data_IF_844373239993
#
_entry.id   IF_844373239993
#
_cell.length_a   1.000
_cell.length_b   1.000
_cell.length_c   1.000
_cell.angle_alpha   90.00
_cell.angle_beta   90.00
_cell.angle_gamma   90.00
#
_symmetry.space_group_name_H-M   'P 1'
#
loop_
_entity.id
_entity.type
_entity.pdbx_description
1 polymer ?
#
# COMPACT_ATOMS: atom_id res chain seq x y z
N UNK A 1 2.04 1.27 23.79
CA UNK A 1 1.30 2.45 23.07
C UNK A 1 1.45 2.16 21.07
N UNK A 2 1.94 1.54 20.89
CA UNK A 2 1.31 0.95 19.29
C UNK A 2 0.30 0.33 19.05
N UNK A 3 -0.13 -0.60 20.31
CA UNK A 3 -1.73 -0.96 20.09
C UNK A 3 -2.88 0.23 20.36
N UNK A 4 -3.01 1.10 20.84
CA UNK A 4 -3.80 1.86 20.90
C UNK A 4 -3.72 3.11 19.58
N UNK A 5 -3.04 3.17 18.88
CA UNK A 5 -3.21 3.79 17.44
C UNK A 5 -4.08 2.97 16.64
N UNK A 6 -4.16 1.48 16.51
CA UNK A 6 -4.94 0.55 15.45
C UNK A 6 -6.50 0.57 15.90
N UNK A 7 -6.46 0.66 17.24
CA UNK A 7 -7.77 0.75 17.92
C UNK A 7 -8.36 2.39 17.36
N UNK A 8 -7.98 3.34 17.39
CA UNK A 8 -8.28 4.70 16.90
C UNK A 8 -8.81 5.03 15.89
N UNK A 9 -8.18 4.20 14.86
CA UNK A 9 -8.81 4.45 13.43
C UNK A 9 -9.99 3.54 13.19
N UNK A 10 -10.38 2.79 14.03
CA UNK A 10 -11.74 1.83 13.85
C UNK A 10 -13.02 2.80 14.99
N UNK A 11 -12.63 3.62 15.62
CA UNK A 11 -13.47 3.92 16.60
C UNK A 11 -14.59 5.40 16.06
N UNK A 12 -13.82 6.02 15.29
CA UNK A 12 -14.45 7.31 14.27
C UNK A 12 -15.36 7.57 13.60
N UNK A 13 -15.45 6.02 12.95
CA UNK A 13 -16.40 5.91 11.93
C UNK A 13 -17.84 5.28 12.08
N UNK A 14 -18.16 5.65 14.19
CA UNK A 14 -19.88 5.30 14.29
C UNK A 14 -20.51 6.10 14.60
N UNK A 15 -20.38 7.41 14.26
CA UNK A 15 -21.17 8.74 15.14
C UNK A 15 -21.23 9.16 13.78
N UNK A 16 -22.40 9.02 12.59
CA UNK A 16 -23.29 10.04 12.49
C UNK A 16 -23.82 9.63 10.69
N UNK A 17 -25.44 9.42 10.88
CA UNK A 17 -25.96 9.90 9.73
C UNK A 17 -27.16 8.81 9.51
N UNK A 18 -28.19 9.44 10.26
CA UNK A 18 -29.85 9.30 10.32
C UNK A 18 -29.83 10.26 8.59
N UNK A 19 -30.69 10.02 7.13
CA UNK A 19 -31.07 10.74 6.81
C UNK A 19 -31.12 10.84 4.97
N UNK A 20 -32.41 10.23 4.81
CA UNK A 20 -32.76 10.04 3.35
C UNK A 20 -32.36 9.37 2.50
N UNK A 21 -32.62 8.43 2.07
CA UNK A 21 -32.44 7.21 0.91
C UNK A 21 -33.19 7.62 -0.21
N UNK A 22 -32.36 8.11 -1.22
CA UNK A 22 -32.87 8.14 -2.34
C UNK A 22 -31.97 7.38 -3.59
N UNK A 23 -32.40 6.35 -4.46
CA UNK A 23 -31.50 5.61 -5.02
C UNK A 23 -30.51 5.43 -6.09
N UNK A 24 -29.96 5.76 -6.33
CA UNK A 24 -28.56 5.24 -7.33
C UNK A 24 -28.53 4.03 -7.12
N UNK A 25 -28.35 3.61 -8.58
CA UNK A 25 -28.05 2.06 -9.15
C UNK A 25 -26.60 2.63 -9.24
N UNK A 26 -25.54 1.90 -8.45
CA UNK A 26 -23.98 2.08 -9.06
C UNK A 26 -23.66 0.87 -9.33
N UNK A 27 -23.62 0.98 -10.56
CA UNK A 27 -22.98 -0.16 -11.13
C UNK A 27 -21.56 -0.22 -10.81
N UNK A 28 -21.38 -0.76 -10.27
CA UNK A 28 -19.92 -1.52 -9.79
C UNK A 28 -19.01 -1.52 -11.24
N UNK A 29 -18.61 -1.01 -11.77
CA UNK A 29 -17.52 -1.14 -12.73
C UNK A 29 -15.96 -1.55 -12.01
N UNK A 30 -15.99 -2.82 -11.86
CA UNK A 30 -14.98 -3.61 -11.49
C UNK A 30 -13.53 -3.32 -12.54
N UNK A 31 -13.16 -1.99 -12.66
CA UNK A 31 -12.06 -1.67 -13.21
C UNK A 31 -10.77 -2.27 -12.35
N UNK A 32 -10.56 -3.30 -12.69
CA UNK A 32 -8.77 -3.31 -12.35
C UNK A 32 -7.99 -2.95 -13.06
N UNK A 33 -7.46 -1.93 -12.94
CA UNK A 33 -6.35 -1.31 -14.26
C UNK A 33 -5.31 -2.37 -14.12
N UNK A 34 -5.00 -3.42 -15.41
CA UNK A 34 -4.60 -3.93 -15.69
C UNK A 34 -3.33 -2.76 -16.73
N UNK A 35 -2.61 -2.31 -15.67
CA UNK A 35 -1.24 -1.33 -16.35
C UNK A 35 -0.66 -2.56 -16.49
N UNK A 36 -0.41 -2.78 -17.70
CA UNK A 36 0.58 -3.78 -18.55
C UNK A 36 1.83 -3.56 -17.54
N UNK A 37 2.61 -5.31 -17.64
CA UNK A 37 3.65 -5.52 -16.75
C UNK A 37 4.52 -5.06 -17.62
N UNK A 38 5.01 -4.08 -17.19
CA UNK A 38 6.75 -3.62 -17.83
C UNK A 38 7.28 -4.14 -18.24
N UNK A 39 7.52 -4.56 -19.81
CA UNK A 39 8.41 -5.67 -20.73
C UNK A 39 9.74 -5.37 -19.86
N UNK A 40 10.14 -6.84 -19.07
CA UNK A 40 11.29 -7.19 -18.24
C UNK A 40 12.65 -6.42 -19.24
N UNK A 41 13.56 -5.27 -19.38
CA UNK A 41 14.94 -5.73 -20.04
C UNK A 41 15.42 -7.09 -19.41
N UNK A 42 16.71 -7.23 -20.45
CA UNK A 42 17.06 -8.50 -20.28
C UNK A 42 17.73 -8.42 -18.74
N UNK A 43 17.36 -9.31 -17.95
CA UNK A 43 17.96 -9.09 -16.52
C UNK A 43 19.18 -9.85 -16.14
N UNK A 44 19.93 -8.61 -15.89
CA UNK A 44 20.88 -8.61 -14.92
C UNK A 44 20.95 -9.94 -14.40
N UNK A 45 22.00 -10.51 -14.17
CA UNK A 45 22.10 -12.06 -13.16
C UNK A 45 22.01 -11.47 -11.94
N UNK A 46 22.53 -10.40 -11.70
CA UNK A 46 22.37 -9.73 -10.48
C UNK A 46 21.19 -8.91 -9.44
N UNK A 47 19.92 -8.72 -10.75
CA UNK A 47 19.00 -8.43 -10.21
C UNK A 47 17.88 -9.15 -10.08
N UNK A 48 16.96 -9.26 -8.75
CA UNK A 48 16.03 -10.80 -8.58
C UNK A 48 14.86 -10.27 -9.28
N UNK A 49 14.40 -11.92 -9.66
CA UNK A 49 13.06 -11.48 -10.58
C UNK A 49 11.85 -11.79 -9.41
N UNK A 50 11.27 -11.31 -9.98
CA UNK A 50 9.77 -10.92 -8.68
C UNK A 50 9.02 -11.85 -9.13
N UNK A 51 8.62 -13.06 -8.14
CA UNK A 51 6.99 -13.99 -8.42
C UNK A 51 6.17 -13.10 -7.63
N UNK A 52 4.88 -13.99 -7.75
CA UNK A 52 3.92 -13.48 -6.35
C UNK A 52 3.46 -14.85 -5.92
N UNK A 53 2.93 -14.43 -4.24
CA UNK A 53 2.12 -15.78 -3.63
C UNK A 53 1.03 -15.37 -3.39
N UNK A 54 0.03 -15.96 -3.23
CA UNK A 54 -1.30 -15.79 -2.04
C UNK A 54 -1.22 -16.54 -1.48
N UNK A 55 -1.58 -16.02 0.12
CA UNK A 55 -2.66 -16.72 0.99
C UNK A 55 -3.58 -16.30 1.32
N UNK A 56 -4.91 -17.26 1.41
CA UNK A 56 -6.02 -17.36 1.43
C UNK A 56 -6.59 -17.81 2.74
N UNK A 57 -7.61 -16.68 3.50
CA UNK A 57 -8.40 -17.72 4.51
C UNK A 57 -9.78 -17.43 4.50
N UNK A 58 -10.70 -18.02 4.94
CA UNK A 58 -12.17 -18.29 5.09
C UNK A 58 -12.56 -18.75 6.49
N UNK A 59 -13.14 -17.94 6.67
CA UNK A 59 -13.83 -18.43 8.09
C UNK A 59 -15.40 -18.28 8.16
N UNK A 60 -16.14 -19.34 8.30
CA UNK A 60 -17.64 -20.02 8.44
C UNK A 60 -18.20 -20.02 9.97
N UNK A 61 -19.46 -19.98 10.26
CA UNK A 61 -20.02 -20.11 11.28
C UNK A 61 -19.89 -21.54 12.39
N UNK A 62 -19.73 -22.20 11.39
CA UNK A 62 -19.45 -23.82 11.49
C UNK A 62 -18.96 -24.89 10.45
N UNK A 63 -18.75 -26.07 10.91
CA UNK A 63 -18.64 -27.12 9.96
C UNK A 63 -19.76 -27.63 9.08
N UNK A 64 -21.26 -27.24 9.87
CA UNK A 64 -22.01 -27.58 9.56
C UNK A 64 -23.15 -26.55 8.99
N UNK A 65 -22.70 -25.00 9.06
CA UNK A 65 -22.99 -24.13 8.68
C UNK A 65 -22.16 -23.32 7.83
N UNK A 66 -21.89 -23.82 7.09
CA UNK A 66 -20.94 -23.22 5.86
C UNK A 66 -21.21 -21.89 5.18
N UNK A 67 -22.11 -20.90 5.68
CA UNK A 67 -21.96 -19.52 5.70
C UNK A 67 -20.57 -18.56 6.07
N UNK A 68 -20.18 -18.25 5.00
CA UNK A 68 -19.09 -16.99 5.21
C UNK A 68 -19.17 -16.10 6.11
N UNK A 69 -18.26 -16.02 6.53
CA UNK A 69 -18.20 -14.74 7.91
C UNK A 69 -17.06 -13.83 7.16
N UNK A 70 -16.28 -14.07 6.91
CA UNK A 70 -14.93 -13.02 6.56
C UNK A 70 -14.14 -14.20 5.39
N UNK A 71 -13.96 -13.50 4.50
CA UNK A 71 -12.65 -13.89 3.35
C UNK A 71 -11.94 -12.73 3.72
N UNK A 72 -10.35 -13.27 3.51
CA UNK A 72 -9.06 -12.99 3.33
C UNK A 72 -8.33 -13.43 2.57
N UNK A 73 -7.16 -12.00 1.49
CA UNK A 73 -6.54 -12.87 0.62
C UNK A 73 -5.37 -11.86 0.50
N UNK A 74 -4.02 -12.30 0.98
CA UNK A 74 -2.87 -11.50 1.34
C UNK A 74 -1.85 -11.50 -0.29
N UNK A 75 -1.46 -11.30 -1.56
CA UNK A 75 -0.48 -11.37 -2.31
C UNK A 75 1.12 -10.76 -1.80
N UNK A 76 1.81 -11.87 -1.99
CA UNK A 76 3.19 -11.22 -1.67
C UNK A 76 3.92 -11.26 -2.73
N UNK A 77 5.11 -10.68 -3.30
CA UNK A 77 6.51 -10.57 -3.97
C UNK A 77 7.05 -11.71 -3.05
N UNK A 78 7.54 -12.65 -4.22
CA UNK A 78 8.87 -13.61 -3.80
C UNK A 78 9.74 -13.64 -4.95
N UNK A 79 11.16 -12.70 -4.15
CA UNK A 79 12.24 -12.53 -5.21
C UNK A 79 13.10 -13.81 -5.20
N UNK A 80 13.79 -13.87 -6.74
CA UNK A 80 15.02 -15.11 -6.69
C UNK A 80 15.76 -14.88 -7.73
N UNK A 81 17.06 -14.45 -7.45
CA UNK A 81 18.07 -14.63 -8.04
C UNK A 81 18.33 -15.97 -9.22
N UNK A 82 18.39 -15.58 -10.43
CA UNK A 82 18.35 -16.16 -11.38
C UNK A 82 20.10 -17.17 -11.88
N UNK A 83 20.99 -16.74 -11.38
CA UNK A 83 22.42 -17.42 -11.60
C UNK A 83 22.47 -18.19 -10.49
N UNK A 84 22.90 -19.28 -10.77
CA UNK A 84 23.67 -20.33 -9.50
C UNK A 84 24.69 -19.13 -8.47
N UNK A 85 24.69 -19.47 -7.37
CA UNK A 85 24.86 -19.03 -6.25
C UNK A 85 26.39 -19.60 -6.52
N UNK A 86 27.82 -18.63 -6.85
CA UNK A 86 29.24 -19.06 -6.46
C UNK A 86 29.32 -19.10 -5.11
N UNK A 87 28.96 -20.02 -4.21
CA UNK A 87 29.64 -20.08 -3.05
C UNK A 87 30.93 -19.55 -2.59
N UNK A 88 31.64 -19.41 -3.42
CA UNK A 88 32.90 -18.56 -3.28
C UNK A 88 33.35 -16.99 -3.73
N UNK A 89 32.10 -16.66 -3.98
CA UNK A 89 31.98 -15.20 -4.51
C UNK A 89 30.89 -14.72 -3.37
N UNK A 90 31.68 -14.06 -2.58
CA UNK A 90 31.42 -12.82 -1.16
C UNK A 90 30.26 -11.70 -2.01
N UNK A 91 30.23 -11.25 -2.77
CA UNK A 91 29.04 -10.54 -3.49
C UNK A 91 27.70 -10.98 -4.01
N UNK A 92 28.39 -12.40 -4.47
CA UNK A 92 26.84 -13.35 -4.46
C UNK A 92 26.10 -13.62 -3.34
N UNK A 93 27.14 -14.04 -2.16
CA UNK A 93 26.34 -14.46 -1.14
C UNK A 93 25.76 -13.09 -0.08
N UNK A 94 26.16 -11.85 -0.24
CA UNK A 94 25.26 -10.75 0.22
C UNK A 94 24.00 -10.29 -0.77
N UNK A 95 24.04 -11.06 -2.08
CA UNK A 95 22.83 -10.66 -2.96
C UNK A 95 21.67 -11.47 -2.70
N UNK A 96 22.57 -12.49 -2.42
CA UNK A 96 21.32 -13.30 -1.44
C UNK A 96 20.62 -13.45 -0.04
N UNK A 97 21.57 -12.78 0.57
CA UNK A 97 21.52 -12.31 1.71
C UNK A 97 20.54 -11.02 1.75
N UNK A 98 20.56 -10.31 1.28
CA UNK A 98 19.53 -8.93 0.47
C UNK A 98 18.31 -9.52 0.35
N UNK A 99 18.29 -10.96 -0.98
CA UNK A 99 16.61 -11.05 -1.20
C UNK A 99 16.40 -12.37 -0.56
N UNK A 100 16.49 -12.84 0.88
CA UNK A 100 16.36 -13.10 1.50
C UNK A 100 15.79 -12.42 2.87
N UNK A 101 16.25 -11.34 2.58
CA UNK A 101 15.88 -10.39 4.06
C UNK A 101 14.45 -9.64 3.35
N UNK A 102 14.44 -9.55 2.16
CA UNK A 102 12.99 -8.39 1.71
C UNK A 102 12.20 -9.41 1.55
N UNK A 103 12.29 -11.32 1.21
CA UNK A 103 11.30 -12.31 0.98
C UNK A 103 10.83 -12.56 2.42
N UNK A 104 11.86 -12.02 3.51
CA UNK A 104 11.37 -12.65 5.45
C UNK A 104 10.85 -11.32 5.90
N UNK A 105 10.68 -10.27 5.59
CA UNK A 105 10.15 -8.55 5.61
C UNK A 105 8.55 -9.36 5.07
N UNK A 106 8.46 -9.55 3.38
CA UNK A 106 7.09 -9.65 3.14
C UNK A 106 5.86 -10.93 3.93
N UNK A 107 7.01 -12.16 4.35
CA UNK A 107 6.69 -12.87 5.02
C UNK A 107 5.92 -12.77 6.53
N UNK A 108 6.85 -12.32 7.01
CA UNK A 108 6.32 -11.01 8.25
C UNK A 108 5.27 -10.28 8.23
N UNK A 109 5.50 -9.75 7.33
CA UNK A 109 3.91 -8.49 7.27
C UNK A 109 2.89 -9.33 6.60
N UNK A 110 2.82 -10.20 5.69
CA UNK A 110 1.71 -10.91 5.69
C UNK A 110 1.04 -12.00 7.21
N UNK A 111 1.96 -12.51 7.57
CA UNK A 111 1.61 -13.05 8.87
C UNK A 111 0.84 -12.19 10.10
N UNK A 112 1.34 -10.99 10.09
CA UNK A 112 1.18 -10.05 11.01
C UNK A 112 -0.62 -9.66 10.69
N UNK A 113 -0.67 -9.47 9.03
CA UNK A 113 -1.57 -9.41 8.33
C UNK A 113 -3.07 -11.09 9.26
N UNK A 114 -2.41 -11.85 8.87
CA UNK A 114 -3.54 -12.98 9.05
C UNK A 114 -3.62 -12.79 11.18
N UNK A 115 -2.58 -12.57 11.48
CA UNK A 115 -2.93 -12.73 12.84
C UNK A 115 -3.78 -11.55 13.40
N UNK A 116 -4.32 -10.70 12.48
CA UNK A 116 -5.37 -9.71 12.87
C UNK A 116 -6.85 -10.16 12.45
N UNK A 117 -6.71 -11.27 11.71
CA UNK A 117 -7.96 -11.75 11.18
C UNK A 117 -8.62 -12.22 12.44
N UNK A 118 -8.23 -12.84 13.48
CA UNK A 118 -8.64 -13.31 14.93
C UNK A 118 -10.17 -12.21 15.30
N UNK A 119 -9.46 -10.87 15.16
CA UNK A 119 -10.54 -9.90 15.53
C UNK A 119 -11.65 -9.49 14.77
N UNK A 120 -11.14 -9.77 13.52
CA UNK A 120 -12.54 -9.47 13.01
C UNK A 120 -12.91 -10.43 12.41
N UNK A 121 -12.70 -11.80 12.76
CA UNK A 121 -13.35 -12.65 12.45
C UNK A 121 -14.79 -12.68 14.04
N UNK A 122 -13.94 -12.63 14.84
CA UNK A 122 -14.96 -12.64 16.60
C UNK A 122 -15.61 -11.21 16.07
N UNK A 123 -15.31 -9.72 15.07
CA UNK A 123 -16.19 -8.93 14.71
C UNK A 123 -17.85 -9.73 13.92
N UNK A 124 -17.79 -10.54 13.25
CA UNK A 124 -18.41 -10.82 12.20
C UNK A 124 -18.68 -11.95 12.45
N UNK A 125 -18.87 -12.71 13.65
CA UNK A 125 -19.17 -13.58 14.33
C UNK A 125 -20.42 -12.61 15.44
N UNK A 126 -20.25 -12.20 16.52
CA UNK A 126 -20.99 -11.12 16.61
C UNK A 126 -21.96 -10.46 16.12
N UNK A 127 -21.68 -10.22 15.33
CA UNK A 127 -22.61 -9.36 14.56
C UNK A 127 -23.78 -10.20 13.92
N UNK A 128 -23.23 -11.90 12.87
CA UNK A 128 -23.67 -12.16 12.59
C UNK A 128 -24.81 -13.12 13.57
N UNK A 129 -24.88 -13.64 14.91
CA UNK A 129 -25.43 -13.87 16.55
C UNK A 129 -26.45 -12.44 16.65
N UNK A 130 -25.86 -11.52 16.53
CA UNK A 130 -26.47 -10.53 17.48
C UNK A 130 -27.73 -10.04 16.43
N UNK A 131 -27.52 -10.28 14.80
CA UNK A 131 -28.54 -10.07 13.94
C UNK A 131 -29.59 -11.28 13.21
N UNK A 132 -29.15 -12.57 13.94
CA UNK A 132 -29.66 -13.65 13.37
C UNK A 132 -29.29 -13.85 11.79
N UNK A 133 -28.21 -13.25 11.67
CA UNK A 133 -27.11 -13.66 10.70
C UNK A 133 -27.97 -13.61 8.42
N UNK A 134 -28.80 -12.66 9.04
CA UNK A 134 -30.30 -12.43 7.85
C UNK A 134 -29.26 -11.69 6.80
N UNK A 135 -28.34 -10.90 7.02
CA UNK A 135 -27.66 -9.98 6.05
C UNK A 135 -26.72 -10.90 5.36
N UNK A 136 -26.09 -12.06 6.07
CA UNK A 136 -25.00 -13.19 5.04
C UNK A 136 -25.97 -14.12 4.46
N UNK A 137 -26.98 -14.50 4.90
CA UNK A 137 -27.94 -15.15 4.09
C UNK A 137 -28.86 -14.75 3.00
N UNK A 138 -28.85 -13.45 2.88
CA UNK A 138 -30.14 -13.00 1.60
C UNK A 138 -29.25 -12.04 0.92
N UNK A 139 -27.90 -11.29 1.16
CA UNK A 139 -26.95 -10.65 0.09
C UNK A 139 -25.74 -10.97 -0.27
N UNK A 140 -25.20 -12.15 0.07
CA UNK A 140 -24.29 -12.94 -0.51
C UNK A 140 -23.44 -11.79 -0.04
N UNK A 141 -23.46 -11.40 1.61
CA UNK A 141 -22.55 -10.54 2.44
C UNK A 141 -21.63 -11.35 2.91
N UNK A 142 -20.54 -10.94 2.95
CA UNK A 142 -19.28 -11.02 4.46
C UNK A 142 -18.48 -10.12 4.61
N UNK A 143 -17.80 -10.40 5.74
CA UNK A 143 -16.37 -9.40 6.07
C UNK A 143 -15.39 -10.06 4.84
N UNK A 144 -14.06 -9.02 4.67
CA UNK A 144 -13.14 -8.93 3.64
C UNK A 144 -12.15 -8.04 3.79
N UNK A 145 -10.60 -8.95 3.95
CA UNK A 145 -10.06 -8.23 3.96
C UNK A 145 -8.78 -8.56 3.01
N UNK A 146 -8.04 -7.60 1.86
CA UNK A 146 -7.63 -8.07 1.18
C UNK A 146 -6.13 -7.22 0.63
N UNK A 147 -4.92 -7.76 0.04
CA UNK A 147 -4.36 -6.93 0.20
C UNK A 147 -3.55 -7.58 -1.35
N UNK A 148 -3.64 -6.60 -2.44
CA UNK A 148 -3.10 -6.79 -3.65
C UNK A 148 -1.42 -6.48 -3.75
N UNK A 149 -0.70 -6.85 -4.67
CA UNK A 149 0.80 -6.09 -4.41
C UNK A 149 0.90 -5.29 -6.12
N UNK A 150 1.95 -4.37 -6.33
CA UNK A 150 2.29 -3.92 -7.34
C UNK A 150 3.58 -4.08 -7.53
N UNK A 151 4.61 -3.33 -8.48
CA UNK A 151 6.03 -2.85 -8.00
C UNK A 151 6.64 -2.48 -9.08
N UNK A 152 7.84 -1.69 -8.91
CA UNK A 152 8.92 -0.81 -9.70
C UNK A 152 9.88 -1.64 -8.77
N UNK A 153 11.01 -1.91 -10.10
CA UNK A 153 12.29 -1.51 -9.68
C UNK A 153 13.20 -1.27 -10.72
N UNK A 154 14.26 -0.74 -10.12
CA UNK A 154 15.76 -1.04 -11.13
C UNK A 154 16.73 -1.74 -10.68
N UNK A 155 18.00 -1.23 -10.99
CA UNK A 155 19.01 -2.05 -10.45
C UNK A 155 19.37 -2.59 -9.12
N UNK A 156 19.04 -1.25 -8.53
CA UNK A 156 19.14 -1.00 -7.17
C UNK A 156 18.29 -1.07 -5.57
N UNK A 157 17.06 -0.23 -6.38
CA UNK A 157 16.07 -0.05 -5.58
C UNK A 157 14.65 -0.93 -5.91
N UNK A 158 13.80 -2.15 -5.14
CA UNK A 158 12.79 -2.14 -5.17
C UNK A 158 11.81 -1.49 -4.71
N UNK A 159 10.64 -0.59 -5.07
CA UNK A 159 9.61 -0.14 -4.34
C UNK A 159 8.43 -0.86 -4.83
N UNK A 160 7.53 -1.48 -3.57
CA UNK A 160 6.45 -2.42 -3.58
C UNK A 160 5.33 -1.94 -3.19
N UNK A 161 4.06 -1.48 -3.71
CA UNK A 161 2.90 -0.96 -3.87
C UNK A 161 2.13 -2.00 -2.90
N UNK A 162 1.84 -1.72 -1.98
CA UNK A 162 0.34 -2.61 -1.32
C UNK A 162 -0.80 -2.08 -1.33
N UNK A 163 -2.00 -2.72 -2.01
CA UNK A 163 -2.90 -1.93 -2.09
C UNK A 163 -4.37 -2.80 -1.46
N UNK A 164 -4.91 -2.63 -0.09
CA UNK A 164 -5.64 -2.80 0.49
C UNK A 164 -7.24 -2.76 0.24
N UNK A 165 -7.88 -3.33 0.23
CA UNK A 165 -9.17 -3.48 0.41
C UNK A 165 -9.53 -4.05 2.25
N UNK A 166 -10.72 -3.12 2.79
CA UNK A 166 -11.44 -4.09 4.16
C UNK A 166 -12.55 -3.36 3.94
N UNK A 167 -13.36 -4.48 4.01
CA UNK A 167 -14.67 -4.32 4.28
C UNK A 167 -15.88 -5.28 5.70
N UNK A 168 -16.04 -4.82 5.94
CA UNK A 168 -17.24 -4.49 7.33
C UNK A 168 -18.01 -4.51 7.59
N UNK A 169 -18.81 -4.31 6.39
CA UNK A 169 -20.53 -3.48 6.22
C UNK A 169 -20.08 -2.64 5.91
N UNK A 170 -21.53 -1.27 6.17
CA UNK A 170 -21.71 0.17 5.93
C UNK A 170 -21.65 -0.02 3.71
N UNK A 171 -21.57 1.84 3.70
CA UNK A 171 -21.95 2.00 2.20
C UNK A 171 -21.04 2.18 1.49
N UNK A 172 -19.82 1.32 1.86
CA UNK A 172 -18.31 1.05 0.80
C UNK A 172 -17.39 0.23 1.54
N UNK A 173 -16.24 -0.35 1.12
CA UNK A 173 -15.00 -0.51 1.78
C UNK A 173 -14.00 0.52 1.54
N UNK A 174 -13.25 0.37 3.05
CA UNK A 174 -12.22 0.90 3.28
C UNK A 174 -11.06 0.46 2.16
N UNK A 175 -10.79 1.67 1.24
CA UNK A 175 -9.22 1.22 0.54
C UNK A 175 -7.93 1.75 0.69
N UNK A 176 -6.92 1.68 0.80
CA UNK A 176 -5.63 2.75 1.01
C UNK A 176 -4.28 1.85 0.47
N UNK A 177 -3.32 2.43 -0.06
CA UNK A 177 -2.41 1.96 -0.41
C UNK A 177 -1.05 2.24 0.33
N UNK A 178 -0.36 1.75 0.76
CA UNK A 178 0.96 1.84 0.99
C UNK A 178 2.51 1.62 0.09
N UNK A 179 3.39 2.61 0.00
CA UNK A 179 4.92 1.60 -0.56
C UNK A 179 5.47 1.22 0.45
N UNK A 180 6.47 0.00 0.18
CA UNK A 180 7.56 0.12 1.15
C UNK A 180 9.21 -0.21 0.05
N UNK A 181 10.11 0.31 0.17
CA UNK A 181 11.39 0.77 -0.82
C UNK A 181 12.11 -0.46 -0.07
N UNK A 182 12.80 -1.02 -1.17
CA UNK A 182 14.11 -1.91 -0.73
C UNK A 182 15.44 -1.52 -1.24
N UNK A 183 16.40 -1.61 -0.75
CA UNK A 183 18.12 -1.64 -1.38
C UNK A 183 18.36 -2.85 -1.64
N UNK A 184 18.57 -2.79 -3.14
CA UNK A 184 18.40 -4.42 -3.64
C UNK A 184 20.45 -4.75 -2.97
N UNK A 185 20.38 -4.13 -2.57
CA UNK A 185 21.92 -4.98 -2.08
C UNK A 185 22.35 -5.21 -1.07
N UNK A 186 21.16 -4.57 -0.17
CA UNK A 186 21.28 -4.90 1.40
C UNK A 186 19.85 -5.60 2.18
N UNK A 187 18.83 -5.55 1.14
CA UNK A 187 17.54 -5.82 1.96
C UNK A 187 17.09 -5.18 2.58
N UNK A 188 17.57 -3.84 3.28
CA UNK A 188 17.03 -2.87 4.22
C UNK A 188 15.84 -2.18 3.66
N UNK A 189 14.57 -1.95 4.33
CA UNK A 189 13.86 -0.83 4.06
C UNK A 189 14.58 0.12 3.90
N UNK A 190 14.37 1.19 2.60
CA UNK A 190 14.61 2.51 2.31
C UNK A 190 13.55 3.58 2.18
N UNK A 191 13.49 4.68 3.60
CA UNK A 191 12.78 5.80 3.68
C UNK A 191 13.01 7.21 2.83
N UNK A 192 12.15 7.90 2.35
CA UNK A 192 12.77 9.53 2.13
C UNK A 192 13.71 9.76 2.49
N UNK A 193 13.80 9.94 4.06
CA UNK A 193 14.71 10.16 4.75
C UNK A 193 16.26 10.01 4.82
N UNK A 194 16.14 8.69 4.54
CA UNK A 194 17.63 8.07 3.90
C UNK A 194 18.05 8.55 2.77
N UNK A 195 17.36 9.08 1.83
CA UNK A 195 17.56 9.53 0.63
C UNK A 195 18.00 11.14 0.53
N UNK A 196 17.43 11.74 1.58
CA UNK A 196 17.72 13.11 1.55
C UNK A 196 19.01 13.57 1.91
N UNK A 197 19.85 15.12 1.56
CA UNK A 197 20.46 15.65 2.24
C UNK A 197 20.48 16.35 3.21
N UNK A 198 19.32 16.95 3.52
CA UNK A 198 18.45 17.79 4.39
C UNK A 198 16.93 17.53 4.25
N UNK A 199 16.40 16.54 4.91
CA UNK A 199 14.97 16.33 5.18
C UNK A 199 14.00 17.47 5.26
N UNK A 200 14.46 18.30 5.77
CA UNK A 200 13.48 19.38 6.17
C UNK A 200 12.92 20.49 4.55
N UNK A 201 14.59 20.74 4.38
CA UNK A 201 14.74 21.35 2.74
C UNK A 201 13.88 20.84 1.63
N UNK A 202 13.89 19.18 1.72
CA UNK A 202 13.47 18.25 0.55
C UNK A 202 12.05 18.23 1.27
N UNK A 203 11.43 18.35 2.00
CA UNK A 203 9.89 18.21 2.78
C UNK A 203 9.39 19.72 2.06
N UNK A 204 9.88 20.51 2.48
CA UNK A 204 9.17 22.12 1.80
C UNK A 204 9.07 22.29 0.48
N UNK A 205 9.86 21.72 0.00
CA UNK A 205 10.19 21.43 -1.69
C UNK A 205 9.12 20.92 -1.96
N UNK A 206 8.88 20.08 -1.44
CA UNK A 206 8.11 18.89 -2.49
C UNK A 206 6.49 19.69 -1.60
N UNK A 207 6.24 19.71 -0.64
CA UNK A 207 4.59 20.17 -0.19
C UNK A 207 4.98 21.63 -1.03
N UNK A 208 5.34 22.44 -1.33
CA UNK A 208 5.04 24.07 -2.33
C UNK A 208 4.96 23.34 -3.73
N UNK A 209 5.56 22.01 -3.62
CA UNK A 209 5.15 21.31 -5.35
C UNK A 209 3.54 20.51 -5.82
N UNK A 210 3.33 20.31 -4.38
CA UNK A 210 2.28 19.88 -4.35
C UNK A 210 1.19 20.75 -4.09
N UNK A 211 1.10 21.39 -3.30
CA UNK A 211 0.13 23.02 -3.50
C UNK A 211 0.03 23.38 -4.44
N UNK A 212 0.78 23.60 -5.59
CA UNK A 212 0.90 24.18 -6.97
C UNK A 212 0.25 23.31 -7.70
N UNK A 213 0.42 21.90 -7.62
CA UNK A 213 -0.76 20.77 -8.67
C UNK A 213 -1.79 21.12 -8.20
N UNK A 214 -2.38 21.28 -6.98
CA UNK A 214 -3.56 21.90 -5.84
C UNK A 214 -4.03 22.91 -6.67
N UNK A 215 -3.17 24.03 -6.70
CA UNK A 215 -4.03 25.26 -6.81
C UNK A 215 -4.18 24.98 -8.61
N UNK A 216 -2.76 24.19 -9.25
CA UNK A 216 -3.10 24.35 -10.99
C UNK A 216 -4.74 23.86 -11.45
N UNK A 217 -4.75 22.50 -10.79
CA UNK A 217 -5.99 21.56 -11.10
C UNK A 217 -7.28 22.60 -10.94
N UNK A 218 -7.33 23.32 -10.29
CA UNK A 218 -8.77 24.24 -10.12
C UNK A 218 -9.79 22.97 -8.91
N UNK A 219 -9.31 22.09 -8.83
CA UNK A 219 -10.28 21.24 -7.90
C UNK A 219 -10.96 22.03 -6.43
N UNK A 220 -11.92 22.22 -6.60
CA UNK A 220 -12.60 22.42 -4.99
C UNK A 220 -12.86 21.29 -4.02
N UNK A 221 -12.69 20.33 -4.10
CA UNK A 221 -13.14 19.35 -3.80
C UNK A 221 -11.89 18.94 -2.14
N UNK A 222 -11.01 19.28 -1.83
CA UNK A 222 -9.94 18.93 -1.23
C UNK A 222 -10.88 19.79 0.40
N UNK A 223 -10.45 19.01 1.55
CA UNK A 223 -11.03 19.82 3.08
C UNK A 223 -10.86 21.58 3.07
N UNK A 224 -11.12 21.84 3.77
CA UNK A 224 -10.73 23.22 3.95
C UNK A 224 -9.11 23.46 5.13
N UNK A 225 -8.63 22.35 5.68
CA UNK A 225 -7.02 22.15 5.79
C UNK A 225 -6.05 21.38 5.49
N UNK A 226 -6.53 20.88 3.94
CA UNK A 226 -5.85 20.15 3.19
C UNK A 226 -4.17 20.31 3.37
N UNK A 227 -3.99 21.38 3.91
CA UNK A 227 -2.60 21.58 3.52
C UNK A 227 -1.40 21.92 4.82
N UNK A 228 -2.31 21.21 5.87
CA UNK A 228 -1.84 20.51 7.16
C UNK A 228 -1.51 19.12 6.86
N UNK A 229 -2.19 18.60 6.50
CA UNK A 229 -2.19 17.27 6.20
C UNK A 229 -0.79 17.09 4.91
N UNK A 230 -0.73 17.82 4.00
CA UNK A 230 0.23 17.72 2.64
C UNK A 230 1.33 18.48 3.25
N UNK A 231 1.51 18.95 4.20
CA UNK A 231 2.50 19.47 5.05
C UNK A 231 3.77 18.06 5.88
N UNK A 232 2.73 17.32 6.08
CA UNK A 232 3.02 15.67 6.69
C UNK A 232 3.06 14.69 5.73
N UNK A 233 3.44 15.12 4.82
CA UNK A 233 3.82 14.04 3.18
C UNK A 233 4.64 13.39 3.25
N UNK A 234 5.36 13.51 3.94
CA UNK A 234 6.46 12.09 3.91
C UNK A 234 5.93 11.17 4.71
N UNK A 235 4.99 11.27 5.57
CA UNK A 235 4.47 9.96 6.63
C UNK A 235 2.87 9.87 5.59
N UNK A 236 3.48 10.23 4.33
CA UNK A 236 2.33 9.21 3.18
C UNK A 236 3.19 8.30 2.97
N UNK A 237 2.44 7.36 1.67
CA UNK A 237 3.20 6.44 0.70
C UNK A 237 4.07 7.71 -0.02
N UNK A 238 5.28 6.65 -0.44
CA UNK A 238 5.90 7.43 -1.73
C UNK A 238 6.51 6.80 -2.33
N UNK A 239 6.10 6.07 -3.60
CA UNK A 239 5.96 5.41 -4.64
C UNK A 239 7.29 5.79 -5.64
N UNK A 240 8.56 4.62 -5.78
CA UNK A 240 9.39 5.53 -6.90
C UNK A 240 9.16 4.95 -8.49
N UNK A 241 8.97 5.49 -9.71
CA UNK A 241 9.06 4.74 -10.74
C UNK A 241 10.41 5.34 -11.65
N UNK A 242 10.42 5.22 -12.92
CA UNK A 242 12.03 5.76 -13.76
C UNK A 242 11.90 6.93 -13.78
N UNK A 243 10.90 8.22 -13.75
CA UNK A 243 10.81 9.20 -14.33
C UNK A 243 10.81 10.33 -12.88
N UNK A 244 9.84 9.81 -11.89
CA UNK A 244 10.03 10.59 -10.25
C UNK A 244 9.25 9.81 -9.28
N UNK A 245 8.68 10.70 -8.60
CA UNK A 245 8.24 9.74 -7.23
C UNK A 245 6.55 10.42 -7.28
N UNK A 246 6.12 9.33 -7.01
CA UNK A 246 4.28 9.87 -6.77
C UNK A 246 4.18 9.63 -5.29
N UNK A 247 3.43 11.07 -4.71
CA UNK A 247 3.67 11.03 -3.34
C UNK A 247 1.93 10.78 -3.26
N UNK A 248 1.00 9.54 -2.45
CA UNK A 248 -0.29 8.89 -2.42
C UNK A 248 -1.10 9.76 -0.75
N UNK A 249 -1.96 10.37 -1.07
CA UNK A 249 -3.04 11.10 0.28
C UNK A 249 -3.97 10.04 -0.32
N UNK A 250 -3.93 8.63 0.33
CA UNK A 250 -5.24 7.89 0.55
C UNK A 250 -6.58 8.87 1.01
N UNK A 251 -7.90 8.14 0.43
CA UNK A 251 -9.16 8.23 0.59
C UNK A 251 -9.28 8.66 2.06
N UNK A 252 -9.99 9.68 2.20
CA UNK A 252 -10.30 10.56 3.81
C UNK A 252 -8.79 11.82 4.10
N UNK A 253 -7.78 11.35 3.65
CA UNK A 253 -6.40 12.38 3.67
C UNK A 253 -6.82 13.67 3.61
N UNK A 254 -6.98 14.15 2.47
CA UNK A 254 -6.78 15.57 2.18
C UNK A 254 -8.72 15.86 1.05
N UNK A 255 -9.02 15.17 1.08
CA UNK A 255 -10.53 14.85 -0.12
C UNK A 255 -11.38 13.68 1.01
N UNK A 256 -12.82 14.12 0.58
CA UNK A 256 -13.54 13.34 0.90
C UNK A 256 -13.91 11.70 -0.32
N UNK A 257 -14.22 10.50 0.12
CA UNK A 257 -14.05 9.28 -0.16
C UNK A 257 -15.10 9.68 -2.23
N UNK A 258 -15.92 10.51 -2.08
CA UNK A 258 -16.43 10.37 -3.36
C UNK A 258 -15.34 11.13 -4.52
N UNK A 259 -14.35 12.10 -3.72
CA UNK A 259 -12.91 12.36 -4.84
C UNK A 259 -11.95 11.09 -4.93
N UNK A 260 -12.02 10.02 -4.26
CA UNK A 260 -11.17 9.13 -3.82
C UNK A 260 -9.75 9.16 -3.46
N UNK A 261 -8.78 8.89 -4.24
CA UNK A 261 -6.83 9.00 -3.30
C UNK A 261 -6.73 10.07 -4.46
N UNK A 262 -6.01 11.03 -3.66
CA UNK A 262 -5.45 12.16 -4.20
C UNK A 262 -3.31 11.69 -4.57
N UNK A 263 -3.11 12.30 -5.84
CA UNK A 263 -1.88 11.35 -6.53
C UNK A 263 -0.90 12.65 -6.58
N UNK A 264 0.13 12.76 -6.34
CA UNK A 264 0.81 13.78 -7.37
C UNK A 264 2.12 13.49 -7.48
N UNK A 265 2.24 13.41 -9.27
CA UNK A 265 3.99 13.15 -9.45
C UNK A 265 4.49 14.22 -9.26
N UNK A 266 5.81 13.97 -8.67
CA UNK A 266 7.48 14.71 -9.19
C UNK A 266 7.96 14.18 -9.53
N UNK A 267 8.91 14.60 -11.20
CA UNK A 267 9.64 14.60 -11.66
C UNK A 267 11.27 14.50 -10.77
N UNK A 268 11.81 13.65 -11.44
CA UNK A 268 13.15 13.41 -10.65
C UNK A 268 14.28 14.89 -10.78
N UNK A 269 13.67 15.79 -11.31
CA UNK A 269 14.74 16.98 -12.23
C UNK A 269 14.45 18.28 -10.99
N UNK A 270 12.93 18.00 -10.36
CA UNK A 270 13.22 18.88 -8.80
C UNK A 270 13.23 18.22 -7.92
N UNK A 271 13.15 16.98 -7.68
CA UNK A 271 14.00 16.65 -6.17
C UNK A 271 15.39 16.24 -6.07
N UNK A 272 15.99 15.95 -7.40
CA UNK A 272 17.36 16.15 -7.65
C UNK A 272 18.15 16.63 -6.61
N UNK A 273 18.28 18.04 -6.82
CA UNK A 273 18.98 18.87 -5.57
C UNK A 273 19.21 18.84 -4.76
N UNK A 274 17.66 17.85 -3.51
CA UNK A 274 17.87 17.57 -2.42
C UNK A 274 18.29 16.19 -1.82
N UNK A 275 19.01 15.59 -2.87
CA UNK A 275 19.13 13.98 -2.44
C UNK A 275 20.40 14.18 -2.50
N UNK A 276 21.02 13.14 -1.42
CA UNK A 276 22.08 12.64 -0.75
C UNK A 276 22.79 11.53 -2.05
N UNK A 277 24.45 11.49 -1.97
CA UNK A 277 24.77 10.71 -2.85
C UNK A 277 23.92 8.88 -3.03
N UNK A 278 23.79 8.63 -1.68
CA UNK A 278 23.00 7.35 -1.69
C UNK A 278 21.92 7.11 -2.20
N UNK A 279 20.72 8.16 -2.42
CA UNK A 279 19.30 8.58 -2.43
C UNK A 279 19.73 8.65 -4.37
N UNK A 280 20.91 9.56 -4.97
CA UNK A 280 21.21 10.26 -6.37
C UNK A 280 21.65 8.48 -6.83
N UNK A 281 22.49 7.27 -5.97
CA UNK A 281 22.82 6.28 -6.30
C UNK A 281 21.61 5.14 -6.34
N UNK A 282 20.79 5.08 -5.24
CA UNK A 282 19.43 3.94 -5.29
C UNK A 282 18.49 4.60 -6.49
N UNK A 283 18.27 5.65 -7.00
CA UNK A 283 17.40 6.00 -8.73
C UNK A 283 18.04 6.31 -9.66
N UNK A 284 19.43 5.87 -9.73
CA UNK A 284 20.13 6.03 -10.62
C UNK A 284 20.25 7.25 -11.32
N UNK A 285 20.35 8.31 -10.70
CA UNK A 285 20.51 9.52 -11.38
C UNK A 285 21.98 10.28 -10.70
N UNK A 286 22.76 9.28 -10.69
CA UNK A 286 24.19 9.55 -9.93
C UNK A 286 24.91 9.63 -11.67
N UNK A 287 24.41 9.52 -12.88
CA UNK A 287 24.90 9.70 -14.23
C UNK A 287 24.88 10.87 -14.49
#
# INVERSE_FOLDING_TARGET
MKKLLALAMLLVLCAVLTGLLTGCKVSAANTMMTDGVPKVAVASPDVPVISTKWTERQYTVSEQDETVLLTARYQIPVLTLTGSPDNSDTAAKNRQAAVQRINDWFTGWRDQQVDMLDEMEQMAREEYETTGGERWKTEDFAYRDEAGISWWQNERLLCVTLSYVSYTGGAHPSTWRQAVSFDLSTGKTVSVTDLATDINQLEEAVYQLILRQIQDSGDTSYFSDYDKTVLDWIERSVFYNAKGVTIVFNTYDIAPYSAGEQTFFIPYDLVKPYLNDYGLHLLELDT
#
